data_IF_523183525865
#
_entry.id   IF_523183525865
#
_cell.length_a   1.000
_cell.length_b   1.000
_cell.length_c   1.000
_cell.angle_alpha   90.00
_cell.angle_beta   90.00
_cell.angle_gamma   90.00
#
_symmetry.space_group_name_H-M   'P 1'
#
loop_
_entity.id
_entity.type
_entity.pdbx_description
1 polymer ?
#
# COMPACT_ATOMS: atom_id res chain seq x y z
N UNK A 1 -14.78 -11.79 16.33
CA UNK A 1 -13.61 -10.46 16.68
C UNK A 1 -12.36 -10.56 16.21
N UNK A 2 -12.16 -9.35 15.08
CA UNK A 2 -10.88 -9.54 15.23
C UNK A 2 -10.13 -9.32 16.71
N UNK A 3 -8.84 -9.25 17.15
CA UNK A 3 -8.13 -9.10 17.94
C UNK A 3 -6.91 -8.25 18.07
N UNK A 4 -5.90 -8.72 16.82
CA UNK A 4 -4.78 -8.59 16.61
C UNK A 4 -4.95 -7.75 14.79
N UNK A 5 -4.09 -7.57 14.31
CA UNK A 5 -3.88 -6.71 12.92
C UNK A 5 -2.13 -7.09 12.63
N UNK A 6 -2.21 -7.72 10.94
CA UNK A 6 -0.54 -7.59 10.80
C UNK A 6 -0.67 -6.68 9.12
N UNK A 7 0.60 -6.04 8.91
CA UNK A 7 0.87 -5.31 7.74
C UNK A 7 1.41 -5.87 7.10
N UNK A 8 1.19 -6.14 5.82
CA UNK A 8 2.04 -6.01 4.93
C UNK A 8 3.07 -4.20 4.37
N UNK A 9 4.40 -4.41 3.84
CA UNK A 9 5.08 -2.98 4.21
C UNK A 9 5.09 -2.18 2.72
N UNK A 10 5.21 -2.88 1.64
CA UNK A 10 5.09 -2.30 -0.01
C UNK A 10 3.78 -1.69 -0.39
N UNK A 11 3.75 -0.65 -0.81
CA UNK A 11 1.97 0.22 -1.52
C UNK A 11 0.98 -0.20 0.36
N UNK A 12 1.56 -0.42 0.88
CA UNK A 12 0.76 -0.63 2.30
C UNK A 12 0.70 0.00 3.19
N UNK A 13 1.92 0.19 4.03
CA UNK A 13 2.41 1.29 5.00
C UNK A 13 2.66 2.65 4.23
N UNK A 14 3.06 2.85 3.19
CA UNK A 14 4.00 3.60 2.34
C UNK A 14 3.63 3.65 0.72
N UNK A 15 3.35 4.75 0.35
CA UNK A 15 3.08 5.25 -1.47
C UNK A 15 4.34 4.64 -2.08
N UNK A 16 4.71 2.90 -2.62
CA UNK A 16 5.61 2.53 -3.38
C UNK A 16 5.86 3.26 -4.78
N UNK A 17 4.85 3.60 -5.01
CA UNK A 17 5.31 4.74 -6.49
C UNK A 17 5.47 5.56 -6.65
N UNK A 18 5.27 6.12 -5.59
CA UNK A 18 5.83 8.23 -5.12
C UNK A 18 6.96 8.13 -5.66
N UNK A 19 8.47 7.69 -5.54
CA UNK A 19 9.16 8.00 -5.63
C UNK A 19 9.72 8.03 -6.98
N UNK A 20 8.94 6.89 -7.97
CA UNK A 20 8.96 6.77 -9.68
C UNK A 20 8.30 8.16 -9.72
N UNK A 21 7.33 8.34 -9.04
CA UNK A 21 6.16 8.89 -9.73
C UNK A 21 6.69 11.10 -9.57
N UNK A 22 7.57 10.98 -8.56
CA UNK A 22 8.77 12.52 -8.06
C UNK A 22 9.84 12.41 -9.19
N UNK A 23 10.50 11.19 -9.27
CA UNK A 23 11.52 11.21 -10.35
C UNK A 23 10.33 11.55 -11.94
N UNK A 24 9.53 11.23 -12.65
CA UNK A 24 9.22 11.24 -13.37
C UNK A 24 8.67 12.67 -13.77
N UNK A 25 7.92 13.33 -12.79
CA UNK A 25 7.67 15.19 -12.77
C UNK A 25 8.75 15.55 -13.06
N UNK A 26 9.84 15.25 -12.05
CA UNK A 26 10.77 16.27 -12.37
C UNK A 26 11.88 16.37 -13.81
N UNK A 27 11.76 14.86 -14.12
CA UNK A 27 13.39 14.50 -15.31
C UNK A 27 12.22 14.28 -16.53
N UNK A 28 10.89 14.30 -16.54
CA UNK A 28 9.90 14.21 -17.75
C UNK A 28 8.35 14.92 -17.51
N UNK A 29 8.50 16.46 -17.39
CA UNK A 29 7.07 17.27 -17.41
C UNK A 29 6.23 16.98 -18.22
N UNK A 30 6.42 16.77 -19.15
CA UNK A 30 5.57 16.21 -20.36
C UNK A 30 4.93 15.12 -20.37
N UNK A 31 5.30 14.06 -19.43
CA UNK A 31 4.99 12.77 -19.13
C UNK A 31 3.42 13.04 -18.94
N UNK A 32 2.37 11.92 -19.50
CA UNK A 32 0.93 12.42 -19.48
C UNK A 32 1.22 11.60 -17.80
N UNK A 33 0.87 11.83 -16.72
CA UNK A 33 0.37 11.45 -15.66
C UNK A 33 -0.84 10.92 -15.57
N UNK A 34 -1.85 10.45 -16.52
CA UNK A 34 -2.36 9.50 -16.62
C UNK A 34 -2.48 8.06 -16.56
N UNK A 35 -0.94 8.05 -17.23
CA UNK A 35 -0.10 6.78 -17.62
C UNK A 35 0.66 6.20 -16.71
N UNK A 36 0.94 6.92 -15.24
CA UNK A 36 1.80 6.64 -13.97
C UNK A 36 1.93 5.36 -13.88
N UNK A 37 0.66 4.91 -13.29
CA UNK A 37 0.54 3.25 -12.98
C UNK A 37 1.23 2.31 -13.95
N UNK A 38 0.38 2.41 -15.28
CA UNK A 38 1.22 1.49 -16.19
C UNK A 38 2.54 1.95 -16.26
N UNK A 39 3.12 2.78 -16.13
CA UNK A 39 4.53 3.19 -16.67
C UNK A 39 5.23 2.71 -15.26
N UNK A 40 5.01 2.84 -14.57
CA UNK A 40 5.35 2.44 -12.75
C UNK A 40 5.42 0.64 -12.93
N UNK A 41 4.18 0.00 -13.69
CA UNK A 41 4.35 -1.71 -13.71
C UNK A 41 5.34 -1.31 -15.17
N UNK A 42 5.00 -1.11 -16.26
CA UNK A 42 6.41 -1.57 -17.06
C UNK A 42 7.54 -1.36 -16.13
N UNK A 43 8.08 -0.55 -15.77
CA UNK A 43 9.69 0.32 -15.30
C UNK A 43 9.76 -1.31 -14.04
N UNK A 44 9.23 -2.02 -13.59
CA UNK A 44 9.04 -2.88 -12.52
C UNK A 44 9.38 -3.89 -13.65
N UNK A 45 8.50 -4.14 -14.85
CA UNK A 45 8.91 -5.64 -15.65
C UNK A 45 10.33 -5.14 -16.35
N UNK A 46 10.79 -4.02 -16.66
CA UNK A 46 11.69 -4.36 -17.90
C UNK A 46 13.47 -3.96 -16.02
N UNK A 47 13.05 -3.82 -14.90
CA UNK A 47 13.91 -4.02 -13.86
C UNK A 47 13.94 -5.21 -13.69
N UNK A 48 12.82 -6.35 -13.58
CA UNK A 48 12.99 -7.86 -13.44
C UNK A 48 13.19 -8.99 -14.89
N UNK A 49 13.30 -7.86 -15.73
CA UNK A 49 14.19 -8.44 -17.07
C UNK A 49 15.49 -8.22 -17.25
N UNK A 50 15.85 -6.46 -16.38
CA UNK A 50 17.32 -6.00 -17.36
C UNK A 50 18.09 -6.45 -15.94
N UNK A 51 17.61 -7.03 -14.48
CA UNK A 51 18.14 -7.32 -13.46
C UNK A 51 19.43 -8.77 -13.65
N UNK A 52 18.64 -9.64 -14.16
CA UNK A 52 19.39 -10.95 -14.15
C UNK A 52 21.27 -10.72 -15.15
N UNK A 53 20.52 -9.69 -15.78
CA UNK A 53 21.21 -9.49 -16.83
C UNK A 53 23.00 -8.40 -15.85
N UNK A 54 22.65 -8.27 -14.99
CA UNK A 54 23.59 -7.46 -14.52
C UNK A 54 23.80 -8.81 -13.80
N UNK A 55 23.07 -9.15 -12.75
CA UNK A 55 23.60 -10.52 -11.74
C UNK A 55 24.57 -11.18 -13.06
N UNK A 56 24.37 -11.22 -14.16
CA UNK A 56 25.51 -12.26 -15.07
C UNK A 56 26.67 -11.73 -15.58
N UNK A 57 26.30 -10.27 -15.29
CA UNK A 57 27.90 -9.62 -15.80
C UNK A 57 27.97 -9.22 -17.18
N UNK A 58 26.44 -9.41 -17.83
CA UNK A 58 26.62 -8.90 -19.15
C UNK A 58 26.51 -7.72 -19.17
N UNK A 59 25.58 -6.95 -18.61
CA UNK A 59 25.06 -5.54 -17.93
C UNK A 59 25.88 -4.73 -17.26
N UNK A 60 26.42 -3.54 -17.49
CA UNK A 60 26.76 -2.74 -16.18
C UNK A 60 25.23 -2.08 -15.16
N UNK A 61 25.73 -1.89 -14.16
CA UNK A 61 24.48 -1.39 -13.07
C UNK A 61 23.97 -0.21 -13.89
N UNK A 62 25.01 1.13 -14.36
CA UNK A 62 24.46 2.35 -14.79
C UNK A 62 23.92 1.89 -16.44
N UNK A 63 24.04 1.20 -17.14
CA UNK A 63 23.31 0.78 -18.29
C UNK A 63 21.94 0.10 -18.09
N UNK A 64 21.72 -0.91 -17.10
CA UNK A 64 20.52 -0.91 -16.55
C UNK A 64 20.03 -0.35 -16.31
N UNK A 65 20.28 0.55 -15.71
CA UNK A 65 19.14 1.90 -14.86
C UNK A 65 18.60 2.47 -16.02
N UNK A 66 19.61 2.97 -16.99
CA UNK A 66 19.04 3.84 -18.09
C UNK A 66 17.97 2.98 -19.00
N UNK A 67 18.46 2.22 -19.25
CA UNK A 67 17.98 1.14 -19.95
C UNK A 67 16.57 0.76 -20.21
N UNK A 68 16.35 0.24 -18.32
CA UNK A 68 14.78 0.34 -18.15
C UNK A 68 13.64 1.22 -18.31
N UNK A 69 14.41 2.54 -17.93
CA UNK A 69 13.97 4.08 -17.54
C UNK A 69 13.62 4.40 -19.79
N UNK A 70 14.38 3.93 -20.40
CA UNK A 70 13.87 4.48 -21.87
C UNK A 70 13.36 3.32 -22.42
N UNK A 71 13.48 1.74 -22.43
CA UNK A 71 12.53 1.49 -22.50
C UNK A 71 10.41 1.56 -22.03
N UNK A 72 10.68 2.19 -20.79
CA UNK A 72 9.50 2.34 -20.08
C UNK A 72 8.94 3.63 -20.82
N UNK A 73 10.19 4.67 -21.33
CA UNK A 73 9.59 5.97 -22.15
C UNK A 73 8.82 5.46 -23.65
N UNK A 74 9.73 4.70 -24.40
CA UNK A 74 9.57 4.11 -25.50
C UNK A 74 8.01 3.49 -25.64
N UNK A 75 7.48 2.46 -24.44
CA UNK A 75 6.62 2.00 -24.68
C UNK A 75 5.50 2.94 -24.87
N UNK A 76 5.66 3.86 -23.80
CA UNK A 76 4.22 5.31 -24.37
C UNK A 76 4.60 6.34 -25.17
N UNK A 77 5.59 5.73 -26.30
CA UNK A 77 5.60 6.86 -27.35
C UNK A 77 6.28 7.93 -27.13
N UNK A 78 7.03 7.76 -26.05
CA UNK A 78 7.74 9.54 -25.91
C UNK A 78 9.12 8.90 -26.65
N UNK A 79 10.34 10.23 -26.90
CA UNK A 79 11.17 10.08 -27.95
C UNK A 79 12.17 8.90 -26.88
N UNK A 80 13.31 8.62 -27.22
CA UNK A 80 14.59 8.09 -27.18
C UNK A 80 15.22 8.78 -26.17
N UNK A 81 15.50 8.49 -24.90
CA UNK A 81 16.17 9.39 -23.90
C UNK A 81 17.77 8.83 -24.15
N UNK A 82 19.03 9.94 -23.94
CA UNK A 82 20.55 9.55 -23.60
C UNK A 82 20.60 9.31 -22.36
N UNK A 83 21.87 8.61 -21.94
CA UNK A 83 22.19 7.84 -21.27
C UNK A 83 22.55 9.36 -19.76
N UNK A 84 22.88 10.47 -20.37
CA UNK A 84 22.90 11.58 -19.12
C UNK A 84 21.51 11.94 -18.58
N UNK A 85 20.59 12.01 -18.93
CA UNK A 85 18.81 11.88 -18.56
C UNK A 85 18.63 10.28 -17.96
N UNK A 86 19.45 9.63 -18.51
CA UNK A 86 18.69 8.56 -17.63
C UNK A 86 19.21 8.17 -16.41
N UNK A 87 20.53 8.46 -16.28
CA UNK A 87 20.82 8.65 -14.97
C UNK A 87 20.79 9.61 -13.92
N UNK A 88 20.34 11.18 -14.71
CA UNK A 88 19.53 11.78 -14.04
C UNK A 88 18.54 11.52 -13.39
N UNK A 89 17.06 10.45 -14.19
CA UNK A 89 16.13 10.01 -13.69
C UNK A 89 16.13 8.98 -12.24
N UNK A 90 17.52 8.39 -12.81
CA UNK A 90 17.79 7.13 -11.64
C UNK A 90 18.74 7.87 -10.27
N UNK A 91 19.21 8.93 -10.27
CA UNK A 91 19.85 9.43 -9.08
C UNK A 91 18.56 10.12 -8.37
N UNK A 92 17.63 10.91 -9.03
CA UNK A 92 16.45 11.71 -8.30
C UNK A 92 15.89 10.48 -7.96
N UNK A 93 15.51 8.99 -8.36
CA UNK A 93 14.72 8.03 -7.97
C UNK A 93 15.14 7.61 -7.10
N UNK A 94 16.72 7.00 -7.01
CA UNK A 94 17.31 6.73 -5.67
C UNK A 94 16.93 7.93 -4.85
N UNK A 95 17.38 8.37 -4.85
CA UNK A 95 17.30 10.24 -3.64
C UNK A 95 15.84 10.05 -2.69
N UNK A 96 14.96 9.45 -3.71
CA UNK A 96 13.60 9.45 -3.16
C UNK A 96 13.05 8.62 -2.58
N UNK A 97 13.76 6.75 -3.03
CA UNK A 97 13.83 5.73 -2.20
C UNK A 97 14.37 5.67 -0.86
N UNK A 98 15.84 6.82 -1.14
CA UNK A 98 15.94 7.19 0.37
C UNK A 98 15.43 8.48 1.29
N UNK A 99 13.96 8.52 0.70
CA UNK A 99 13.29 9.36 1.47
C UNK A 99 11.33 9.22 1.56
N UNK A 100 11.62 8.18 1.62
CA UNK A 100 10.23 7.09 1.57
C UNK A 100 9.55 7.90 3.33
N UNK A 101 8.25 7.92 3.47
CA UNK A 101 7.87 8.62 4.78
C UNK A 101 6.42 7.67 4.51
N UNK A 102 6.00 6.93 5.87
CA UNK A 102 4.50 7.01 5.79
C UNK A 102 3.88 7.76 5.95
N UNK A 103 2.06 6.92 5.36
CA UNK A 103 1.08 7.41 5.05
C UNK A 103 0.63 8.37 6.77
N UNK A 104 0.43 9.54 6.27
CA UNK A 104 -0.47 10.19 7.53
C UNK A 104 -1.49 8.99 8.09
N UNK A 105 -2.80 8.88 7.17
CA UNK A 105 -3.69 7.39 7.55
C UNK A 105 -3.22 6.61 8.47
N UNK A 106 -2.05 5.69 7.55
CA UNK A 106 -1.42 4.74 8.50
C UNK A 106 -0.57 5.13 9.93
N UNK A 107 -0.19 6.22 9.77
CA UNK A 107 0.18 6.52 11.55
C UNK A 107 -0.93 6.91 12.36
N UNK A 108 -1.83 7.42 12.16
CA UNK A 108 -3.35 8.06 12.82
C UNK A 108 -3.79 6.52 13.14
N UNK A 109 -3.65 4.77 11.81
CA UNK A 109 -4.00 3.96 12.59
C UNK A 109 -3.18 3.45 13.40
N UNK A 110 -1.98 3.39 13.19
CA UNK A 110 -0.78 2.38 13.90
C UNK A 110 -1.18 3.21 15.57
N UNK A 111 -1.37 4.65 15.51
CA UNK A 111 -1.58 5.76 17.03
C UNK A 111 -2.39 4.91 17.80
N UNK A 112 -3.53 4.82 17.13
CA UNK A 112 -4.88 4.12 17.18
C UNK A 112 -5.21 2.56 17.89
N UNK A 113 -4.17 2.01 17.13
CA UNK A 113 -4.33 0.30 17.27
C UNK A 113 -3.51 0.25 18.50
N UNK A 114 -1.94 1.60 19.08
CA UNK A 114 -1.43 1.31 19.86
C UNK A 114 -1.85 1.97 21.17
N UNK A 115 -2.34 2.64 21.36
CA UNK A 115 -3.34 3.21 22.40
C UNK A 115 -4.65 2.71 23.26
N UNK A 116 -5.26 1.15 22.15
CA UNK A 116 -6.28 0.44 22.20
C UNK A 116 -5.28 -0.93 22.97
N UNK A 117 -4.02 -0.91 22.80
CA UNK A 117 -2.99 -2.35 23.05
C UNK A 117 -3.50 -3.44 21.77
N UNK A 118 -4.14 -2.95 20.87
CA UNK A 118 -3.86 -4.19 19.90
C UNK A 118 -2.74 -4.70 18.93
N UNK A 119 -2.32 -6.06 19.65
CA UNK A 119 -1.16 -6.70 18.92
C UNK A 119 -1.54 -6.50 17.55
N UNK A 120 0.45 -5.54 17.22
CA UNK A 120 0.51 -5.57 15.75
C UNK A 120 2.17 -6.33 15.42
N UNK A 121 1.77 -6.84 14.30
CA UNK A 121 2.90 -7.18 13.24
C UNK A 121 3.22 -6.99 11.58
N UNK A 122 4.20 -7.33 11.35
CA UNK A 122 4.41 -6.99 9.59
C UNK A 122 4.98 -8.21 9.15
N UNK A 123 4.64 -8.32 7.71
CA UNK A 123 5.16 -9.89 7.08
C UNK A 123 5.16 -8.63 6.07
N UNK A 124 6.62 -9.24 5.32
CA UNK A 124 6.55 -8.41 3.70
C UNK A 124 7.95 -9.42 3.19
N UNK A 125 7.53 -9.55 1.41
CA UNK A 125 8.37 -10.06 0.83
C UNK A 125 9.74 -9.59 0.41
N UNK A 126 10.95 -9.70 0.00
CA UNK A 126 12.38 -9.36 -0.48
C UNK A 126 13.34 -9.58 0.54
N UNK A 127 14.34 -8.80 -0.28
CA UNK A 127 15.75 -8.79 0.42
C UNK A 127 15.61 -8.54 1.78
N UNK A 128 16.18 -9.46 3.26
CA UNK A 128 15.91 -9.08 4.67
C UNK A 128 16.72 -7.53 4.60
N UNK A 129 18.23 -7.14 4.41
CA UNK A 129 18.48 -5.93 4.46
C UNK A 129 17.42 -4.57 3.78
N UNK A 130 17.08 -4.78 2.85
CA UNK A 130 16.66 -3.71 2.28
C UNK A 130 14.94 -3.99 2.98
N UNK A 131 14.09 -4.74 3.04
CA UNK A 131 12.99 -4.62 4.50
C UNK A 131 13.09 -3.72 5.26
N UNK A 132 14.13 -5.01 6.48
CA UNK A 132 14.42 -4.14 7.34
C UNK A 132 14.98 -2.61 7.67
N UNK A 133 15.70 -1.89 6.60
CA UNK A 133 16.20 -0.76 6.29
C UNK A 133 14.88 -0.04 6.32
N UNK A 134 13.80 0.03 5.69
CA UNK A 134 12.50 0.33 5.27
C UNK A 134 11.73 0.13 6.70
N UNK A 135 11.66 -0.97 7.08
CA UNK A 135 11.41 -0.69 8.07
C UNK A 135 11.43 0.17 9.72
N UNK A 136 12.96 0.26 9.48
CA UNK A 136 13.28 1.21 10.57
C UNK A 136 13.08 2.33 10.07
N UNK A 137 13.19 3.04 8.78
CA UNK A 137 12.76 4.67 8.20
C UNK A 137 11.44 4.70 8.06
N UNK A 138 10.60 4.11 8.57
CA UNK A 138 9.03 4.20 8.04
C UNK A 138 8.81 3.89 10.08
N UNK A 139 9.67 4.16 11.05
CA UNK A 139 9.53 3.91 11.82
C UNK A 139 8.53 2.86 12.25
N UNK A 140 8.39 2.15 12.62
CA UNK A 140 7.25 0.75 12.17
C UNK A 140 7.46 0.09 13.64
N UNK A 141 9.13 0.13 14.25
CA UNK A 141 9.15 -0.44 15.65
C UNK A 141 9.01 0.67 16.68
N UNK A 142 8.14 1.39 16.54
CA UNK A 142 7.85 2.40 17.22
C UNK A 142 6.18 1.76 17.64
N UNK A 143 5.99 1.15 17.19
CA UNK A 143 4.72 0.22 17.06
C UNK A 143 4.94 -0.96 17.19
N UNK A 144 6.05 -1.82 16.71
CA UNK A 144 5.99 -2.93 16.53
C UNK A 144 7.25 -3.94 17.25
N UNK A 145 6.83 -4.58 17.78
CA UNK A 145 8.13 -5.40 18.88
C UNK A 145 8.69 -6.22 17.51
N UNK A 146 10.25 -6.17 17.02
CA UNK A 146 11.19 -6.49 16.42
C UNK A 146 11.19 -7.74 16.29
N UNK A 147 10.45 -8.71 17.28
CA UNK A 147 10.16 -10.08 17.12
C UNK A 147 8.51 -10.44 16.63
N UNK A 148 8.18 -9.51 16.15
CA UNK A 148 6.80 -9.12 15.41
C UNK A 148 6.72 -8.69 13.51
N UNK A 149 7.87 -8.98 13.41
CA UNK A 149 8.48 -8.40 12.29
C UNK A 149 8.83 -9.90 11.08
N UNK A 150 8.45 -10.26 10.10
CA UNK A 150 8.92 -11.26 9.33
C UNK A 150 9.08 -10.89 8.14
N UNK A 151 10.21 -10.84 7.53
CA UNK A 151 10.97 -10.59 6.15
C UNK A 151 11.04 -12.25 5.44
N UNK A 152 10.65 -12.06 4.18
CA UNK A 152 10.58 -13.79 3.48
C UNK A 152 11.56 -14.71 2.97
N UNK A 153 12.68 -13.27 3.00
CA UNK A 153 14.44 -13.90 2.50
C UNK A 153 14.55 -14.75 4.02
N UNK A 154 14.71 -14.22 4.92
CA UNK A 154 15.10 -14.36 6.29
C UNK A 154 14.55 -15.61 6.66
N UNK A 155 13.33 -15.96 6.20
CA UNK A 155 12.51 -16.98 6.45
C UNK A 155 12.66 -18.41 5.74
N UNK A 156 13.29 -18.12 4.10
CA UNK A 156 12.68 -19.09 3.66
C UNK A 156 11.89 -18.86 2.66
N UNK A 157 10.44 -18.65 2.90
CA UNK A 157 9.07 -19.01 2.73
C UNK A 157 8.84 -17.54 2.25
N UNK A 158 7.47 -17.38 1.58
CA UNK A 158 7.22 -15.71 1.24
C UNK A 158 6.19 -16.03 0.83
N UNK A 159 5.44 -15.07 0.74
CA UNK A 159 3.86 -14.87 0.60
C UNK A 159 3.35 -15.29 -0.86
N UNK A 160 2.72 -15.83 -1.35
CA UNK A 160 1.49 -16.59 -0.98
C UNK A 160 1.61 -17.57 0.25
N UNK A 161 2.81 -18.02 -0.17
CA UNK A 161 2.91 -19.75 0.81
C UNK A 161 2.52 -20.07 2.27
N UNK A 162 1.54 -20.65 2.48
CA UNK A 162 1.02 -20.65 4.12
C UNK A 162 1.94 -20.64 5.16
N UNK A 163 2.87 -21.14 4.66
CA UNK A 163 3.83 -21.84 6.03
C UNK A 163 4.36 -19.95 6.18
N UNK A 164 4.88 -19.15 5.53
CA UNK A 164 5.11 -17.56 6.03
C UNK A 164 4.08 -17.34 7.06
N UNK A 165 2.74 -17.30 6.88
CA UNK A 165 1.67 -16.68 7.68
C UNK A 165 1.78 -17.90 9.00
N UNK A 166 1.65 -18.91 8.94
CA UNK A 166 1.92 -20.15 10.16
C UNK A 166 2.91 -19.93 10.70
N UNK A 167 3.82 -19.81 10.32
CA UNK A 167 5.30 -19.21 10.79
C UNK A 167 5.11 -17.66 11.71
N UNK A 168 4.14 -17.14 11.02
CA UNK A 168 3.86 -15.67 11.90
C UNK A 168 3.16 -16.02 12.67
N UNK A 169 1.86 -16.62 12.70
CA UNK A 169 0.72 -16.84 13.53
C UNK A 169 1.53 -17.67 15.05
N UNK A 170 2.47 -18.42 14.84
CA UNK A 170 3.22 -19.08 15.95
C UNK A 170 4.03 -18.04 16.53
N UNK A 171 5.18 -17.29 15.80
CA UNK A 171 5.87 -16.15 16.15
C UNK A 171 5.40 -15.18 16.93
N UNK A 172 4.28 -14.36 16.56
CA UNK A 172 3.60 -13.20 16.83
C UNK A 172 2.72 -13.77 18.06
N UNK A 173 2.69 -14.65 18.42
CA UNK A 173 1.19 -15.46 19.44
C UNK A 173 0.29 -15.34 19.11
N UNK A 174 -0.46 -15.15 17.60
CA UNK A 174 -1.98 -14.31 17.15
C UNK A 174 -2.58 -15.83 16.57
N UNK A 175 -4.17 -15.58 16.99
CA UNK A 175 -5.02 -16.31 16.39
C UNK A 175 -5.12 -16.08 14.76
N UNK A 176 -4.81 -17.06 13.63
CA UNK A 176 -5.04 -16.65 12.37
C UNK A 176 -6.79 -16.26 12.28
N UNK A 177 -7.89 -16.69 12.93
CA UNK A 177 -9.21 -17.04 13.04
C UNK A 177 -9.83 -15.50 13.67
N UNK A 178 -8.74 -14.63 14.27
CA UNK A 178 -9.45 -13.24 14.93
C UNK A 178 -7.87 -12.11 14.29
N UNK A 179 -7.52 -12.73 13.32
CA UNK A 179 -6.37 -11.66 12.88
C UNK A 179 -6.48 -11.33 11.73
N UNK A 180 -6.82 -10.04 11.30
CA UNK A 180 -6.48 -8.97 10.06
C UNK A 180 -5.13 -8.99 9.54
N UNK A 181 -5.20 -9.37 8.48
CA UNK A 181 -3.97 -9.19 7.19
C UNK A 181 -4.74 -7.91 6.59
N UNK A 182 -3.83 -7.08 6.33
CA UNK A 182 -3.69 -5.81 5.75
C UNK A 182 -2.77 -5.51 4.94
N UNK A 183 -2.75 -5.66 3.24
CA UNK A 183 -2.24 -5.79 1.93
C UNK A 183 -2.67 -5.04 0.84
N UNK A 184 -1.74 -5.07 -0.14
CA UNK A 184 -2.04 -4.36 -1.61
C UNK A 184 -2.21 -5.30 -2.43
N UNK A 185 -1.28 -6.45 -2.20
CA UNK A 185 -1.15 -7.90 -3.01
C UNK A 185 -2.74 -8.43 -3.28
N UNK A 186 -3.73 -8.86 -4.35
CA UNK A 186 -4.31 -10.20 -3.70
C UNK A 186 -3.58 -10.90 -3.89
N UNK A 187 -2.78 -10.84 -4.88
CA UNK A 187 -2.25 -12.86 -4.75
C UNK A 187 -1.10 -12.52 -4.13
N UNK A 188 -0.71 -12.14 -3.34
CA UNK A 188 0.44 -12.17 -2.39
C UNK A 188 -0.13 -11.98 -1.06
N UNK A 189 -1.05 -11.14 -0.79
CA UNK A 189 -1.70 -10.67 0.57
C UNK A 189 -2.74 -11.64 1.26
N UNK A 190 -3.87 -10.97 0.12
CA UNK A 190 -5.40 -11.78 -0.26
C UNK A 190 -5.51 -13.26 -0.11
N UNK A 191 -4.59 -14.02 -1.00
CA UNK A 191 -4.55 -15.30 -1.31
C UNK A 191 -3.80 -16.14 -0.10
N UNK A 192 -2.97 -15.22 0.61
CA UNK A 192 -1.89 -15.53 1.54
C UNK A 192 -2.17 -15.76 2.91
N UNK A 193 -2.91 -14.86 3.12
CA UNK A 193 -4.04 -14.67 4.56
C UNK A 193 -4.94 -15.78 4.12
N UNK A 194 -5.81 -15.95 3.35
CA UNK A 194 -6.87 -16.29 2.88
C UNK A 194 -6.60 -18.41 2.75
N UNK A 195 -5.52 -18.49 2.55
CA UNK A 195 -4.66 -19.88 2.66
C UNK A 195 -4.35 -20.03 4.40
N UNK A 196 -3.87 -19.38 4.82
CA UNK A 196 -3.29 -19.28 6.41
C UNK A 196 -4.65 -19.11 7.42
N UNK A 197 -5.72 -19.12 6.62
CA UNK A 197 -7.12 -18.87 7.29
C UNK A 197 -7.22 -17.32 8.59
N UNK A 198 -6.27 -16.68 7.78
CA UNK A 198 -6.35 -15.09 8.45
C UNK A 198 -7.45 -14.82 7.75
N UNK A 199 -8.34 -13.92 8.27
CA UNK A 199 -9.26 -12.51 7.80
C UNK A 199 -7.91 -11.22 6.89
N UNK A 200 -8.72 -10.81 5.71
CA UNK A 200 -7.93 -10.01 4.97
C UNK A 200 -8.88 -8.86 4.38
N UNK A 201 -8.02 -7.83 4.89
CA UNK A 201 -8.42 -6.56 4.24
C UNK A 201 -7.62 -6.16 2.98
N UNK A 202 -8.17 -6.27 1.53
CA UNK A 202 -7.22 -5.66 0.49
C UNK A 202 -7.12 -4.13 0.21
N UNK A 203 -6.10 -3.87 0.67
CA UNK A 203 -5.74 -2.13 0.16
C UNK A 203 -5.96 -2.28 -1.31
N UNK A 204 -6.93 -2.21 -1.87
CA UNK A 204 -7.09 -2.01 -3.47
C UNK A 204 -6.85 -0.08 -4.13
N UNK A 205 -6.21 1.02 -3.32
CA UNK A 205 -6.08 2.31 -3.78
C UNK A 205 -5.56 2.02 -5.33
N UNK A 206 -5.20 0.72 -5.69
CA UNK A 206 -4.42 1.35 -7.26
C UNK A 206 -5.44 0.59 -8.26
N UNK A 207 -6.51 0.22 -8.12
CA UNK A 207 -8.18 -0.07 -8.84
C UNK A 207 -7.91 -1.17 -9.61
N UNK A 208 -6.97 -2.19 -8.94
CA UNK A 208 -6.49 -3.20 -10.04
C UNK A 208 -7.89 -4.15 -9.84
N UNK A 209 -7.81 -5.21 -10.73
CA UNK A 209 -9.23 -5.85 -11.12
C UNK A 209 -8.63 -7.41 -11.27
N UNK A 210 -9.46 -8.12 -10.24
CA UNK A 210 -9.35 -9.59 -10.56
C UNK A 210 -9.27 -10.38 -11.82
N UNK A 211 -8.89 -11.29 -11.87
CA UNK A 211 -8.55 -12.16 -13.27
C UNK A 211 -10.31 -12.36 -13.73
N UNK A 212 -10.79 -12.46 -14.48
CA UNK A 212 -12.23 -12.95 -15.54
C UNK A 212 -12.43 -14.26 -14.30
N UNK A 213 -13.43 -14.84 -13.85
CA UNK A 213 -13.76 -15.99 -12.82
C UNK A 213 -13.49 -16.24 -11.69
N UNK A 214 -12.24 -15.35 -11.44
CA UNK A 214 -11.51 -15.06 -9.76
C UNK A 214 -13.09 -14.88 -8.79
N UNK A 215 -13.24 -15.95 -7.82
CA UNK A 215 -14.12 -15.52 -6.85
C UNK A 215 -13.15 -14.81 -5.94
N UNK A 216 -13.45 -13.62 -5.09
CA UNK A 216 -12.91 -12.74 -4.33
C UNK A 216 -12.73 -13.58 -3.20
N UNK A 217 -11.82 -13.61 -2.47
CA UNK A 217 -11.43 -14.08 -0.93
C UNK A 217 -11.25 -13.33 -0.02
N UNK A 218 -11.66 -11.72 0.27
CA UNK A 218 -10.67 -11.06 0.85
C UNK A 218 -12.29 -10.79 1.93
N UNK A 219 -11.88 -10.39 3.63
CA UNK A 219 -13.14 -9.74 3.82
C UNK A 219 -13.85 -8.40 4.22
N UNK A 220 -12.82 -7.65 3.93
CA UNK A 220 -12.85 -6.42 3.48
C UNK A 220 -11.92 -5.73 2.31
N UNK A 221 -12.62 -4.96 1.00
CA UNK A 221 -11.74 -3.86 0.13
C UNK A 221 -12.18 -2.59 0.53
N UNK A 222 -11.03 -1.98 0.62
CA UNK A 222 -10.63 -0.40 0.73
C UNK A 222 -9.91 0.26 -0.68
N UNK A 223 -10.30 1.39 -1.13
CA UNK A 223 -9.89 1.52 -2.52
C UNK A 223 -9.01 3.00 -2.24
N UNK A 224 -8.98 3.50 -1.13
CA UNK A 224 -7.87 4.93 -1.08
C UNK A 224 -7.50 4.83 0.46
N UNK A 225 -6.09 5.15 0.42
CA UNK A 225 -5.73 5.45 1.69
C UNK A 225 -6.07 6.14 2.93
N UNK A 226 -7.08 6.99 2.50
CA UNK A 226 -7.81 7.52 3.05
C UNK A 226 -8.93 6.95 3.92
N UNK A 227 -9.48 5.96 4.09
CA UNK A 227 -10.50 4.63 3.95
C UNK A 227 -9.90 4.04 4.98
N UNK A 228 -8.46 3.87 5.17
CA UNK A 228 -8.23 2.84 6.26
C UNK A 228 -7.87 3.14 7.33
N UNK A 229 -8.15 4.33 8.05
CA UNK A 229 -7.63 4.59 9.37
C UNK A 229 -9.55 4.53 9.69
N UNK A 230 -10.47 4.89 9.16
CA UNK A 230 -12.08 4.71 9.47
C UNK A 230 -12.52 3.46 9.61
N UNK A 231 -11.74 2.79 8.54
CA UNK A 231 -12.25 0.96 8.48
C UNK A 231 -11.91 0.25 9.59
N UNK A 232 -10.39 0.30 10.31
CA UNK A 232 -9.72 0.17 11.02
C UNK A 232 -10.50 0.38 12.46
N UNK A 233 -10.53 1.92 12.18
CA UNK A 233 -11.20 2.20 14.08
C UNK A 233 -12.57 1.79 14.15
N UNK A 234 -13.40 1.39 12.94
CA UNK A 234 -14.74 -0.03 13.19
C UNK A 234 -14.88 -1.23 13.60
N UNK A 235 -13.88 -1.65 13.19
CA UNK A 235 -13.34 -2.78 13.42
C UNK A 235 -12.51 -3.09 15.40
N UNK A 236 -11.93 -2.09 15.11
CA UNK A 236 -11.47 -2.34 16.57
C UNK A 236 -12.08 -1.75 17.95
N UNK A 237 -13.12 -0.81 17.72
CA UNK A 237 -13.90 0.15 18.61
C UNK A 237 -15.09 -0.24 19.10
N UNK A 238 -16.13 -1.08 18.36
CA UNK A 238 -17.17 -1.19 18.63
C UNK A 238 -17.59 -2.40 19.42
N UNK A 239 -18.45 -2.19 20.63
CA UNK A 239 -18.47 -3.11 21.51
C UNK A 239 -19.33 -4.35 20.94
N UNK A 240 -19.25 -5.67 21.55
CA UNK A 240 -19.99 -6.39 21.47
C UNK A 240 -21.03 -6.89 20.44
N UNK A 241 -20.24 -7.05 19.46
CA UNK A 241 -20.38 -8.15 18.66
C UNK A 241 -22.02 -8.89 18.30
N UNK A 242 -22.73 -7.85 17.93
CA UNK A 242 -24.27 -8.18 17.38
C UNK A 242 -24.72 -8.33 15.61
N UNK A 243 -23.95 -7.20 15.55
CA UNK A 243 -24.07 -6.79 13.83
C UNK A 243 -22.97 -6.67 12.82
N UNK A 244 -21.65 -6.99 13.33
CA UNK A 244 -20.17 -6.55 12.82
C UNK A 244 -19.56 -8.11 12.29
N UNK A 245 -20.24 -9.08 12.86
CA UNK A 245 -19.21 -10.43 12.47
C UNK A 245 -19.92 -11.64 11.50
N UNK A 246 -20.39 -11.05 10.25
CA UNK A 246 -20.14 -11.26 9.09
C UNK A 246 -19.33 -10.78 8.47
N UNK A 247 -17.91 -10.89 8.26
CA UNK A 247 -17.43 -9.97 7.76
C UNK A 247 -17.20 -10.20 6.27
N UNK A 248 -18.12 -11.34 5.88
CA UNK A 248 -18.31 -11.54 4.04
C UNK A 248 -19.57 -10.79 4.06
N UNK A 249 -20.60 -9.96 5.01
CA UNK A 249 -21.90 -9.19 5.15
C UNK A 249 -20.91 -7.48 4.06
N UNK A 250 -21.03 -7.68 2.82
CA UNK A 250 -20.84 -6.91 2.37
C UNK A 250 -21.62 -5.31 2.23
N UNK A 251 -22.90 -5.93 2.76
CA UNK A 251 -23.78 -4.66 3.14
C UNK A 251 -23.77 -4.00 4.45
N UNK A 252 -22.72 -4.52 5.46
CA UNK A 252 -23.11 -4.05 6.90
C UNK A 252 -22.51 -2.08 6.95
N UNK A 253 -23.88 -1.75 7.40
CA UNK A 253 -23.93 -0.12 7.06
C UNK A 253 -23.11 0.64 8.23
N UNK A 254 -22.69 -0.43 9.68
CA UNK A 254 -21.68 0.66 10.27
C UNK A 254 -19.87 0.62 9.89
N UNK A 255 -19.45 -0.37 8.78
CA UNK A 255 -18.41 -0.59 8.38
C UNK A 255 -18.31 0.09 7.02
N UNK A 256 -19.28 0.56 6.31
CA UNK A 256 -19.95 1.54 5.29
C UNK A 256 -19.69 3.13 6.02
N UNK A 257 -20.37 3.32 7.14
CA UNK A 257 -20.10 4.67 8.20
C UNK A 257 -18.98 5.20 8.03
N UNK A 258 -17.95 3.66 8.90
CA UNK A 258 -16.58 3.83 8.92
C UNK A 258 -15.79 3.89 7.49
N UNK A 259 -15.85 3.72 6.71
CA UNK A 259 -14.88 3.93 5.90
C UNK A 259 -15.19 5.34 5.03
N UNK A 260 -16.69 5.69 4.97
CA UNK A 260 -16.92 7.11 4.77
C UNK A 260 -16.26 8.30 6.09
N UNK A 261 -16.33 7.71 6.90
CA UNK A 261 -16.21 8.76 7.99
C UNK A 261 -14.65 9.05 7.70
N UNK A 262 -13.80 8.17 7.43
CA UNK A 262 -12.35 7.92 6.85
C UNK A 262 -12.42 8.52 6.41
N UNK A 263 -12.67 8.86 4.77
CA UNK A 263 -12.74 9.50 4.14
C UNK A 263 -12.88 11.19 3.85
N UNK A 264 -14.07 11.42 4.58
CA UNK A 264 -14.62 12.76 5.42
C UNK A 264 -13.56 13.30 6.16
N UNK A 265 -13.24 12.82 7.03
CA UNK A 265 -12.09 13.47 8.07
C UNK A 265 -10.64 13.50 6.78
N UNK A 266 -10.32 12.50 5.91
CA UNK A 266 -9.06 13.23 5.31
C UNK A 266 -9.45 14.46 4.44
N UNK A 267 -10.82 14.57 3.63
CA UNK A 267 -11.23 15.67 3.06
C UNK A 267 -11.18 17.10 3.84
N UNK A 268 -11.62 17.07 5.40
CA UNK A 268 -11.58 18.28 6.14
C UNK A 268 -9.84 18.19 6.16
N UNK A 269 -9.38 18.09 6.50
CA UNK A 269 -7.86 17.96 6.38
C UNK A 269 -7.07 18.93 5.15
N UNK A 270 -7.49 18.37 4.67
CA UNK A 270 -7.09 18.83 3.06
C UNK A 270 -7.52 20.32 2.56
N UNK A 271 -9.02 20.17 3.11
CA UNK A 271 -9.14 21.74 2.70
C UNK A 271 -8.65 22.92 3.81
N UNK A 272 -8.39 21.93 5.24
CA UNK A 272 -7.87 23.22 6.28
C UNK A 272 -6.16 23.66 6.14
N UNK A 273 -5.99 22.74 4.42
CA UNK A 273 -4.50 23.04 4.16
C UNK A 273 -4.70 24.15 3.22
N UNK A 274 -5.58 24.10 2.90
CA UNK A 274 -5.69 25.06 1.45
C UNK A 274 -6.01 24.54 0.51
N UNK A 275 -6.29 23.42 0.16
CA UNK A 275 -6.73 22.88 -0.76
C UNK A 275 -8.33 23.15 -1.31
N UNK A 276 -8.34 23.67 -1.99
CA UNK A 276 -10.14 24.07 -3.10
C UNK A 276 -11.00 22.85 -2.81
N UNK A 277 -12.14 23.11 -2.55
CA UNK A 277 -12.66 21.97 -2.73
C UNK A 277 -13.07 21.36 -4.03
N UNK A 278 -12.72 21.64 -5.04
CA UNK A 278 -12.70 21.05 -6.54
C UNK A 278 -11.34 19.97 -6.63
N UNK A 279 -10.55 20.31 -5.82
CA UNK A 279 -9.27 19.15 -6.36
C UNK A 279 -9.60 18.21 -4.99
N UNK A 280 -10.07 18.50 -3.78
CA UNK A 280 -10.41 17.57 -2.82
C UNK A 280 -11.57 16.40 -3.16
N UNK A 281 -12.53 17.08 -3.84
CA UNK A 281 -13.60 16.14 -4.63
C UNK A 281 -12.56 14.81 -5.42
N UNK A 282 -11.55 15.59 -6.31
CA UNK A 282 -10.95 15.06 -7.36
C UNK A 282 -10.46 14.05 -6.65
N UNK A 283 -9.51 14.49 -5.90
CA UNK A 283 -8.07 13.76 -5.23
C UNK A 283 -8.84 12.05 -4.36
N UNK A 284 -9.80 12.61 -3.44
CA UNK A 284 -10.50 11.41 -2.78
C UNK A 284 -11.46 10.86 -3.42
N UNK A 285 -11.79 11.25 -4.87
CA UNK A 285 -12.88 10.32 -5.54
C UNK A 285 -13.90 10.54 -4.85
N UNK A 286 -14.45 11.64 -4.20
CA UNK A 286 -15.75 12.09 -3.50
C UNK A 286 -17.24 12.00 -4.48
N UNK A 287 -17.87 11.29 -3.98
CA UNK A 287 -19.41 11.19 -4.48
C UNK A 287 -19.97 12.44 -4.33
N UNK A 288 -21.30 12.69 -5.23
CA UNK A 288 -21.64 13.93 -4.98
C UNK A 288 -22.57 14.14 -3.64
N UNK A 289 -22.91 13.11 -3.05
CA UNK A 289 -23.56 13.19 -1.57
C UNK A 289 -22.71 13.75 -0.31
N UNK A 290 -21.16 13.05 -0.83
CA UNK A 290 -19.94 13.39 0.29
C UNK A 290 -19.35 15.12 -0.33
N UNK A 291 -19.41 15.30 -1.62
CA UNK A 291 -18.70 16.76 -2.52
C UNK A 291 -20.19 17.68 -1.86
N UNK A 292 -21.69 17.27 -1.63
CA UNK A 292 -22.61 17.87 -1.28
C UNK A 292 -23.03 18.68 0.28
N UNK A 293 -21.96 17.33 1.09
CA UNK A 293 -22.05 18.11 2.35
C UNK A 293 -20.94 18.83 2.68
N UNK A 294 -19.48 18.57 1.92
CA UNK A 294 -18.42 19.63 2.06
C UNK A 294 -18.77 20.82 1.64
N UNK A 295 -19.37 21.20 0.31
CA UNK A 295 -20.13 22.07 -0.05
C UNK A 295 -20.61 23.08 0.93
N UNK A 296 -21.78 22.42 1.62
CA UNK A 296 -22.64 23.24 2.66
C UNK A 296 -21.68 23.40 3.32
N UNK A 297 -20.78 23.16 4.50
CA UNK A 297 -20.29 22.58 5.48
C UNK A 297 -18.74 24.41 4.96
N UNK A 298 -18.03 23.48 4.34
CA UNK A 298 -16.92 24.67 3.66
C UNK A 298 -17.05 25.66 2.44
N UNK A 299 -18.21 25.64 1.47
CA UNK A 299 -18.15 26.74 0.35
C UNK A 299 -18.16 28.14 0.82
N UNK A 300 -18.06 28.99 0.52
CA UNK A 300 -18.14 30.45 0.46
C UNK A 300 -18.12 30.92 -0.50
#
# INVERSE_FOLDING_TARGET
MITSIVFDVDDTIYDQQAPYRIAMEKCFPDFDMSHMNQAYIRFRHYSDVGFPRVMAGEWTTEYFRFWRCKETLLEFGYREIDEETGNHFQEVYEHELENITMLDEMRMTLDFLKEKNVPMGIITNGPTEHQLKKVKKLGLYDYVDPKRVIVSQATGFQKPEKEIFNLAAEQFDMNPSTTLYVGDSYDNDVMGAFNGGWHSMWFNHRGRSLKPGTKPVFDLEIDSFEQLFGAVKVLFDLPNNKYIFDINDNENPVLQLGINNGLMMAAERLLESNMSIDKVVILLRLNANQEKILRMKYGR
#
